data_IF_598599790961
#
_entry.id   IF_598599790961
#
_cell.length_a   1.000
_cell.length_b   1.000
_cell.length_c   1.000
_cell.angle_alpha   90.00
_cell.angle_beta   90.00
_cell.angle_gamma   90.00
#
_symmetry.space_group_name_H-M   'P 1'
#
loop_
_entity.id
_entity.type
_entity.pdbx_description
1 polymer ?
#
# COMPACT_ATOMS: atom_id res chain seq x y z
N UNK A 1 15.40 21.57 -13.22
CA UNK A 1 14.68 20.86 -13.42
C UNK A 1 13.68 20.83 -12.00
N UNK A 2 12.76 21.70 -12.34
CA UNK A 2 11.58 22.01 -10.91
C UNK A 2 10.16 21.68 -11.73
N UNK A 3 9.81 21.49 -10.87
CA UNK A 3 8.10 20.51 -11.29
C UNK A 3 8.08 19.14 -11.70
N UNK A 4 7.81 18.05 -11.04
CA UNK A 4 6.82 17.11 -11.36
C UNK A 4 6.21 16.61 -10.25
N UNK A 5 5.48 16.57 -9.59
CA UNK A 5 4.86 15.79 -8.85
C UNK A 5 3.58 16.87 -7.97
N UNK A 6 2.30 17.17 -8.42
CA UNK A 6 1.26 17.64 -7.74
C UNK A 6 0.86 16.74 -6.19
N UNK A 7 1.14 17.36 -4.97
CA UNK A 7 0.18 16.78 -4.04
C UNK A 7 -0.53 15.69 -3.91
N UNK A 8 -1.42 16.17 -4.66
CA UNK A 8 -2.01 14.87 -5.04
C UNK A 8 -0.98 13.58 -5.76
N UNK A 9 -0.59 13.61 -6.81
CA UNK A 9 0.22 12.77 -7.59
C UNK A 9 0.74 11.85 -6.58
N UNK A 10 1.75 12.61 -5.79
CA UNK A 10 2.01 12.25 -4.67
C UNK A 10 1.34 10.59 -3.77
N UNK A 11 0.67 11.38 -2.96
CA UNK A 11 -0.32 10.71 -2.62
C UNK A 11 -1.04 9.87 -2.79
N UNK A 12 -1.21 9.74 -4.44
CA UNK A 12 -1.74 8.37 -4.98
C UNK A 12 -0.10 7.82 -5.31
N UNK A 13 0.96 8.14 -5.60
CA UNK A 13 1.98 7.43 -6.18
C UNK A 13 2.34 6.44 -4.71
N UNK A 14 2.11 6.74 -3.55
CA UNK A 14 2.15 6.35 -2.12
C UNK A 14 0.99 5.18 -1.83
N UNK A 15 -0.16 5.87 -1.82
CA UNK A 15 -1.16 4.49 -2.01
C UNK A 15 -1.24 3.27 -2.61
N UNK A 16 -0.45 3.83 -4.14
CA UNK A 16 -0.20 2.49 -5.16
C UNK A 16 0.75 1.67 -4.28
N UNK A 17 2.14 2.12 -4.13
CA UNK A 17 2.80 1.68 -3.33
C UNK A 17 2.64 0.63 -2.03
N UNK A 18 1.95 1.12 -1.21
CA UNK A 18 1.16 0.95 0.09
C UNK A 18 0.34 -0.56 -0.22
N UNK A 19 -0.67 -0.31 -1.37
CA UNK A 19 -1.26 -1.64 -1.78
C UNK A 19 -0.71 -2.71 -2.99
N UNK A 20 0.29 -2.47 -3.39
CA UNK A 20 0.66 -3.23 -3.99
C UNK A 20 1.40 -4.20 -3.76
N UNK A 21 1.81 -4.11 -2.76
CA UNK A 21 2.50 -5.23 -1.82
C UNK A 21 1.40 -5.84 -1.03
N UNK A 22 0.30 -5.51 -0.55
CA UNK A 22 -0.78 -6.07 0.00
C UNK A 22 -1.42 -7.13 -1.06
N UNK A 23 -1.42 -6.42 -2.23
CA UNK A 23 -2.15 -7.33 -3.20
C UNK A 23 -1.98 -8.33 -3.77
N UNK A 24 0.20 -8.59 -3.71
CA UNK A 24 0.91 -9.65 -3.74
C UNK A 24 0.60 -10.45 -2.57
N UNK A 25 0.26 -10.47 -1.57
CA UNK A 25 -0.14 -11.30 -0.35
C UNK A 25 -1.37 -11.58 -0.54
N UNK A 26 -2.49 -11.03 -0.93
CA UNK A 26 -3.95 -11.42 -0.98
C UNK A 26 -3.78 -12.57 -1.97
N UNK A 27 -2.69 -12.83 -3.39
CA UNK A 27 -3.06 -13.16 -4.69
C UNK A 27 -1.98 -14.50 -3.84
N UNK A 28 -1.12 -14.48 -3.29
CA UNK A 28 -0.48 -15.64 -2.67
C UNK A 28 -0.85 -16.24 -1.84
N UNK A 29 -1.89 -15.79 -0.99
CA UNK A 29 -3.04 -16.61 0.29
C UNK A 29 -4.25 -17.06 -0.62
N UNK A 30 -4.36 -16.77 -1.75
CA UNK A 30 -5.40 -17.32 -2.82
C UNK A 30 -4.80 -18.61 -3.52
N UNK A 31 -3.60 -18.85 -3.96
CA UNK A 31 -3.63 -19.81 -4.40
C UNK A 31 -2.71 -20.96 -3.57
N UNK A 32 -2.42 -20.63 -2.39
CA UNK A 32 -2.75 -21.77 -1.17
C UNK A 32 -4.03 -22.06 -0.84
N UNK A 33 -4.44 -21.18 -0.87
CA UNK A 33 -6.28 -22.07 -0.66
C UNK A 33 -6.51 -23.13 -2.50
N UNK A 34 -6.54 -22.51 -3.26
CA UNK A 34 -6.63 -23.41 -4.21
C UNK A 34 -5.64 -24.45 -4.61
N UNK A 35 -4.33 -24.46 -3.96
CA UNK A 35 -3.58 -25.61 -3.40
C UNK A 35 -4.35 -26.64 -3.03
N UNK A 36 -4.95 -25.76 -1.68
CA UNK A 36 -5.39 -26.99 -0.80
C UNK A 36 -6.59 -27.75 -1.43
N UNK A 37 -7.50 -27.31 -2.49
CA UNK A 37 -8.68 -27.76 -2.60
C UNK A 37 -8.37 -28.98 -4.02
N UNK A 38 -7.16 -28.32 -4.33
CA UNK A 38 -6.38 -29.51 -5.44
C UNK A 38 -5.65 -30.89 -4.75
N UNK A 39 -5.65 -30.84 -3.25
CA UNK A 39 -5.04 -32.30 -2.67
C UNK A 39 -6.62 -33.03 -2.19
N UNK A 40 -7.66 -32.06 -2.02
CA UNK A 40 -9.12 -32.91 -1.77
C UNK A 40 -9.18 -33.40 -3.25
N UNK A 41 -9.46 -33.34 -4.46
CA UNK A 41 -9.52 -33.70 -5.74
C UNK A 41 -8.38 -34.60 -6.26
N UNK A 42 -7.42 -34.96 -6.09
CA UNK A 42 -6.47 -35.75 -6.09
C UNK A 42 -6.80 -37.10 -5.10
N UNK A 43 -6.96 -37.07 -3.74
CA UNK A 43 -7.60 -37.98 -2.80
C UNK A 43 -8.92 -38.68 -3.21
N UNK A 44 -9.87 -37.64 -3.93
CA UNK A 44 -10.79 -37.87 -4.62
C UNK A 44 -10.91 -38.80 -5.98
N UNK A 45 -10.14 -38.52 -6.06
CA UNK A 45 -9.46 -38.69 -7.71
C UNK A 45 -8.90 -40.63 -7.58
N UNK A 46 -7.94 -40.71 -6.57
CA UNK A 46 -7.38 -41.73 -5.70
C UNK A 46 -8.28 -42.62 -5.54
N UNK A 47 -9.46 -42.28 -4.63
CA UNK A 47 -11.00 -42.89 -4.25
C UNK A 47 -11.18 -43.82 -5.50
N UNK A 48 -11.05 -43.12 -6.85
CA UNK A 48 -11.88 -44.12 -7.77
C UNK A 48 -10.99 -44.90 -7.93
N UNK A 49 -9.79 -45.16 -8.00
CA UNK A 49 -9.11 -46.20 -8.45
C UNK A 49 -9.28 -47.34 -7.31
N UNK A 50 -9.22 -46.75 -6.01
CA UNK A 50 -9.60 -47.69 -4.72
C UNK A 50 -10.76 -48.85 -4.87
N UNK A 51 -12.08 -47.84 -5.30
CA UNK A 51 -13.48 -48.55 -5.58
C UNK A 51 -13.31 -48.82 -6.65
N UNK A 52 -12.75 -48.84 -8.49
CA UNK A 52 -12.53 -49.84 -8.94
C UNK A 52 -12.08 -51.08 -8.72
N UNK A 53 -11.19 -51.49 -7.88
CA UNK A 53 -10.21 -52.38 -7.51
C UNK A 53 -11.43 -53.33 -6.68
N UNK A 54 -11.65 -52.36 -5.61
CA UNK A 54 -12.79 -53.02 -4.73
C UNK A 54 -13.91 -53.36 -5.27
N UNK A 55 -14.54 -52.96 -6.14
CA UNK A 55 -15.74 -53.77 -7.13
C UNK A 55 -15.50 -55.03 -7.46
N UNK A 56 -14.67 -54.85 -8.43
CA UNK A 56 -13.53 -55.94 -9.05
C UNK A 56 -13.61 -57.45 -8.01
N UNK A 57 -12.78 -56.94 -6.70
CA UNK A 57 -12.61 -58.25 -5.77
C UNK A 57 -13.73 -58.50 -5.41
N UNK A 58 -14.85 -57.45 -4.83
CA UNK A 58 -16.22 -58.18 -4.27
C UNK A 58 -17.01 -58.53 -5.34
N UNK A 59 -17.03 -58.67 -6.55
CA UNK A 59 -18.37 -59.43 -7.52
C UNK A 59 -18.55 -60.47 -7.26
N UNK A 60 -17.84 -61.29 -6.60
CA UNK A 60 -18.34 -62.65 -6.22
C UNK A 60 -18.49 -63.10 -4.87
N UNK A 61 -18.66 -61.98 -4.06
CA UNK A 61 -18.31 -62.08 -2.61
C UNK A 61 -19.59 -61.93 -1.66
N UNK A 62 -20.41 -60.15 -2.73
CA UNK A 62 -20.92 -59.26 -1.97
C UNK A 62 -22.42 -58.88 -2.60
N UNK A 63 -23.51 -58.95 -1.78
CA UNK A 63 -24.92 -58.58 -2.14
C UNK A 63 -24.21 -57.41 -3.09
N UNK A 64 -25.46 -57.52 -4.52
CA UNK A 64 -25.85 -56.95 -5.21
C UNK A 64 -25.70 -55.37 -5.05
N UNK A 65 -26.54 -55.08 -3.97
CA UNK A 65 -27.01 -53.73 -3.36
C UNK A 65 -25.40 -52.98 -2.58
N UNK A 66 -24.40 -53.92 -2.12
CA UNK A 66 -23.10 -53.22 -1.62
C UNK A 66 -22.33 -52.64 -2.99
N UNK A 67 -22.32 -53.67 -4.21
CA UNK A 67 -21.84 -52.77 -5.40
C UNK A 67 -22.67 -51.34 -6.06
N UNK A 68 -23.60 -51.58 -5.87
CA UNK A 68 -24.46 -50.72 -6.38
C UNK A 68 -24.09 -49.23 -6.11
N UNK A 69 -24.30 -48.95 -4.29
CA UNK A 69 -23.45 -48.60 -3.42
C UNK A 69 -22.42 -47.61 -3.70
N UNK A 70 -21.85 -48.59 -3.74
CA UNK A 70 -20.38 -48.13 -4.43
C UNK A 70 -19.81 -47.91 -6.03
N UNK A 71 -21.02 -47.99 -6.66
CA UNK A 71 -21.21 -47.56 -7.97
C UNK A 71 -21.43 -46.38 -8.04
N UNK A 72 -22.64 -45.88 -7.04
CA UNK A 72 -23.31 -44.62 -6.83
C UNK A 72 -22.46 -43.46 -6.29
N UNK A 73 -21.47 -44.18 -5.41
CA UNK A 73 -20.18 -43.40 -4.79
C UNK A 73 -19.25 -42.63 -6.09
N UNK A 74 -19.07 -43.93 -7.11
CA UNK A 74 -18.01 -43.75 -8.22
C UNK A 74 -18.62 -42.64 -9.08
N UNK A 75 -20.04 -42.45 -9.25
CA UNK A 75 -20.51 -41.24 -10.22
C UNK A 75 -20.80 -40.10 -9.48
N UNK A 76 -21.02 -40.40 -8.27
CA UNK A 76 -21.11 -38.71 -7.17
C UNK A 76 -19.54 -37.95 -7.66
N UNK A 77 -18.35 -38.98 -7.28
CA UNK A 77 -17.24 -38.54 -7.45
C UNK A 77 -17.01 -38.31 -8.59
N UNK A 78 -17.05 -38.96 -9.18
CA UNK A 78 -16.85 -38.54 -11.07
C UNK A 78 -17.09 -37.14 -11.80
N UNK A 79 -18.94 -37.36 -11.21
CA UNK A 79 -19.31 -35.47 -11.71
C UNK A 79 -18.69 -34.38 -10.79
N UNK A 80 -18.79 -34.58 -9.62
CA UNK A 80 -17.63 -33.02 -9.11
C UNK A 80 -16.10 -32.88 -9.35
N UNK A 81 -15.50 -33.66 -10.11
CA UNK A 81 -14.65 -33.84 -11.11
C UNK A 81 -14.72 -33.54 -12.28
N UNK A 82 -15.39 -34.13 -13.04
CA UNK A 82 -16.22 -33.42 -14.35
C UNK A 82 -16.39 -31.74 -14.27
N UNK A 83 -17.33 -31.44 -13.38
CA UNK A 83 -17.35 -30.03 -12.87
C UNK A 83 -16.09 -29.07 -12.94
N UNK A 84 -15.03 -29.37 -12.86
CA UNK A 84 -13.64 -28.89 -12.40
C UNK A 84 -12.55 -28.94 -13.64
N UNK A 85 -12.65 -30.43 -13.68
CA UNK A 85 -11.87 -30.60 -14.98
C UNK A 85 -12.75 -31.51 -16.33
N UNK A 86 -13.50 -31.15 -16.76
CA UNK A 86 -14.54 -31.56 -17.85
C UNK A 86 -13.82 -32.23 -18.72
N UNK A 87 -12.42 -31.37 -19.02
CA UNK A 87 -11.83 -32.37 -20.76
C UNK A 87 -11.15 -33.54 -20.17
N UNK A 88 -10.35 -33.76 -18.84
CA UNK A 88 -9.57 -34.66 -18.65
C UNK A 88 -10.41 -35.55 -17.90
N UNK A 89 -11.71 -35.38 -17.83
CA UNK A 89 -12.76 -36.28 -17.33
C UNK A 89 -13.16 -37.41 -18.34
N UNK A 90 -13.48 -36.63 -19.42
CA UNK A 90 -14.03 -36.83 -20.74
C UNK A 90 -13.42 -37.79 -21.47
N UNK A 91 -11.91 -38.08 -21.22
CA UNK A 91 -11.32 -38.91 -21.53
C UNK A 91 -11.00 -40.57 -20.94
N UNK A 92 -11.66 -40.15 -19.80
CA UNK A 92 -12.08 -41.29 -18.85
C UNK A 92 -13.47 -42.16 -19.29
N UNK A 93 -14.44 -41.70 -19.77
CA UNK A 93 -15.98 -41.92 -19.57
C UNK A 93 -15.82 -42.94 -20.95
N UNK A 94 -14.97 -43.03 -21.58
CA UNK A 94 -15.50 -44.62 -22.50
C UNK A 94 -15.15 -45.86 -21.43
N UNK A 95 -13.98 -46.04 -20.89
CA UNK A 95 -13.30 -47.00 -19.95
C UNK A 95 -14.59 -46.78 -18.82
N UNK A 96 -15.27 -45.81 -18.27
CA UNK A 96 -15.97 -45.94 -17.19
C UNK A 96 -17.58 -46.69 -18.10
N UNK A 97 -17.98 -46.27 -19.14
CA UNK A 97 -19.23 -46.43 -19.58
C UNK A 97 -18.93 -48.53 -19.69
N UNK A 98 -17.70 -48.82 -19.73
CA UNK A 98 -17.37 -50.28 -20.23
C UNK A 98 -17.33 -50.81 -18.63
N UNK A 99 -17.05 -50.29 -17.76
CA UNK A 99 -16.65 -50.72 -15.92
C UNK A 99 -17.94 -51.04 -15.82
N UNK A 100 -19.14 -49.80 -15.83
CA UNK A 100 -19.91 -49.43 -15.16
C UNK A 100 -20.97 -51.03 -16.20
N UNK A 101 -21.30 -51.28 -17.22
CA UNK A 101 -21.74 -52.23 -17.99
C UNK A 101 -21.40 -53.59 -17.70
N UNK A 102 -20.39 -53.88 -17.54
CA UNK A 102 -19.91 -55.24 -16.72
C UNK A 102 -19.91 -55.57 -15.42
N UNK A 103 -19.86 -54.30 -14.76
CA UNK A 103 -20.07 -54.34 -13.11
C UNK A 103 -21.63 -54.39 -12.91
N UNK A 104 -22.69 -54.12 -13.42
CA UNK A 104 -23.71 -54.06 -13.53
C UNK A 104 -24.24 -55.77 -13.97
N UNK A 105 -23.65 -56.31 -14.64
CA UNK A 105 -23.57 -58.00 -15.36
C UNK A 105 -23.39 -59.04 -14.27
N UNK A 106 -21.98 -58.65 -13.01
CA UNK A 106 -21.11 -59.14 -12.35
C UNK A 106 -20.03 -60.09 -13.35
N UNK A 107 -19.48 -59.51 -14.30
CA UNK A 107 -18.63 -60.03 -15.36
C UNK A 107 -18.11 -59.04 -15.52
N UNK A 108 -17.24 -58.33 -14.78
CA UNK A 108 -16.25 -57.57 -14.17
C UNK A 108 -14.72 -57.87 -14.72
N UNK A 109 -14.17 -57.68 -15.61
CA UNK A 109 -12.86 -58.16 -16.12
C UNK A 109 -11.43 -57.21 -15.43
N UNK A 110 -10.81 -58.33 -14.87
CA UNK A 110 -9.60 -57.68 -13.96
C UNK A 110 -9.01 -56.54 -15.16
N UNK A 111 -9.03 -56.53 -16.22
CA UNK A 111 -8.21 -55.52 -17.05
C UNK A 111 -9.26 -54.28 -17.18
N UNK A 112 -10.82 -54.97 -17.45
CA UNK A 112 -11.39 -53.31 -17.54
C UNK A 112 -11.30 -52.21 -15.99
N UNK A 113 -11.37 -52.57 -14.94
CA UNK A 113 -10.69 -52.62 -13.31
C UNK A 113 -9.45 -51.78 -13.72
N UNK A 114 -8.19 -52.95 -13.85
CA UNK A 114 -6.92 -52.17 -14.38
C UNK A 114 -6.56 -51.13 -15.11
N UNK A 115 -7.17 -50.80 -16.14
CA UNK A 115 -7.29 -49.73 -16.87
C UNK A 115 -8.04 -48.24 -16.69
N UNK A 116 -9.22 -48.78 -15.39
CA UNK A 116 -9.47 -47.47 -14.94
C UNK A 116 -8.41 -46.49 -13.99
N UNK A 117 -8.02 -48.22 -13.56
CA UNK A 117 -6.82 -47.79 -12.43
C UNK A 117 -6.00 -46.58 -13.23
N UNK A 118 -5.28 -47.13 -14.17
CA UNK A 118 -4.20 -46.46 -15.06
C UNK A 118 -4.71 -44.82 -15.24
N UNK A 119 -5.97 -45.13 -15.81
CA UNK A 119 -6.84 -43.29 -16.49
C UNK A 119 -6.83 -42.27 -15.40
N UNK A 120 -7.50 -42.93 -13.88
CA UNK A 120 -6.89 -42.06 -12.76
C UNK A 120 -5.70 -41.53 -12.71
N UNK A 121 -4.87 -42.23 -12.37
CA UNK A 121 -3.31 -42.61 -12.06
C UNK A 121 -2.82 -41.25 -12.92
N UNK A 122 -3.19 -41.36 -14.13
CA UNK A 122 -2.82 -40.42 -15.24
C UNK A 122 -3.87 -38.98 -14.89
N UNK A 123 -4.84 -39.21 -14.45
CA UNK A 123 -5.46 -37.79 -14.69
C UNK A 123 -4.84 -37.32 -13.29
N UNK A 124 -4.43 -37.67 -12.11
CA UNK A 124 -4.06 -37.36 -10.87
C UNK A 124 -2.41 -36.46 -11.26
N UNK A 125 -1.71 -37.25 -12.11
CA UNK A 125 -0.65 -37.06 -12.19
C UNK A 125 -0.59 -35.21 -13.40
N UNK A 126 -1.64 -35.38 -14.11
CA UNK A 126 -2.06 -34.16 -14.95
C UNK A 126 -2.35 -32.81 -13.78
N UNK A 127 -3.18 -33.43 -12.63
CA UNK A 127 -3.56 -32.48 -11.81
C UNK A 127 -2.76 -31.94 -10.98
N UNK A 128 -1.29 -32.97 -10.60
CA UNK A 128 -0.57 -32.58 -9.78
C UNK A 128 0.22 -31.56 -10.48
N UNK A 129 0.66 -31.93 -11.60
CA UNK A 129 1.92 -30.59 -12.60
C UNK A 129 1.28 -29.57 -12.54
N UNK A 130 -0.08 -29.35 -12.48
CA UNK A 130 -0.84 -28.23 -12.76
C UNK A 130 -0.61 -27.19 -11.33
N UNK A 131 -0.34 -27.99 -10.15
CA UNK A 131 -0.82 -27.34 -8.84
C UNK A 131 1.32 -27.06 -9.01
N UNK A 132 1.63 -27.85 -8.82
CA UNK A 132 3.51 -27.85 -8.71
C UNK A 132 3.97 -26.26 -9.42
N UNK A 133 3.69 -26.10 -10.12
CA UNK A 133 3.78 -24.77 -11.03
C UNK A 133 3.64 -23.55 -10.62
N UNK A 134 2.30 -23.89 -9.63
CA UNK A 134 1.78 -22.63 -8.92
C UNK A 134 1.93 -22.32 -7.41
N UNK A 135 2.59 -23.36 -6.97
CA UNK A 135 3.20 -22.99 -5.66
C UNK A 135 4.36 -22.23 -5.85
N UNK A 136 5.07 -22.57 -6.62
CA UNK A 136 7.04 -21.80 -6.80
C UNK A 136 6.16 -20.04 -6.52
N UNK A 137 5.26 -20.15 -7.67
CA UNK A 137 5.22 -18.54 -7.95
C UNK A 137 4.59 -17.88 -6.41
N UNK A 138 3.33 -18.60 -5.74
CA UNK A 138 2.96 -18.13 -4.69
C UNK A 138 4.19 -17.86 -3.57
N UNK A 139 5.20 -18.62 -3.47
CA UNK A 139 6.00 -18.47 -2.31
C UNK A 139 6.86 -17.08 -2.72
N UNK A 140 7.17 -16.94 -4.09
CA UNK A 140 7.83 -16.01 -4.45
C UNK A 140 7.29 -14.28 -4.50
N UNK A 141 5.63 -14.47 -4.73
CA UNK A 141 4.98 -13.19 -4.40
C UNK A 141 4.81 -12.75 -3.01
N UNK A 142 4.93 -14.16 -2.24
CA UNK A 142 4.69 -13.89 -0.86
C UNK A 142 5.74 -13.48 -0.34
N UNK A 143 6.96 -13.38 -0.36
CA UNK A 143 7.97 -12.91 0.12
C UNK A 143 8.14 -11.62 -0.55
N UNK A 144 8.35 -11.22 -1.97
CA UNK A 144 7.96 -10.25 -2.24
C UNK A 144 6.94 -9.25 -1.62
N UNK A 145 5.84 -9.31 -1.43
CA UNK A 145 4.88 -8.77 -0.59
C UNK A 145 5.34 -8.24 0.92
N UNK A 146 5.83 -9.27 1.86
CA UNK A 146 6.18 -8.76 2.74
C UNK A 146 7.67 -8.17 2.78
N UNK A 147 8.42 -8.35 1.95
CA UNK A 147 9.58 -7.25 1.24
C UNK A 147 9.44 -5.73 1.32
N UNK A 148 8.14 -5.51 0.36
CA UNK A 148 7.28 -4.76 -0.09
C UNK A 148 7.21 -3.74 1.19
N UNK A 149 6.37 -4.39 1.80
CA UNK A 149 5.55 -3.94 2.91
C UNK A 149 6.51 -3.05 4.11
N UNK A 150 7.77 -3.55 4.23
CA UNK A 150 8.77 -3.50 5.07
C UNK A 150 9.83 -2.06 4.35
N UNK A 151 10.37 -2.30 3.31
CA UNK A 151 10.73 -0.79 2.46
C UNK A 151 9.44 0.33 2.46
N UNK A 152 8.45 -0.03 1.87
CA UNK A 152 7.43 1.27 2.23
C UNK A 152 7.36 1.77 3.95
N UNK A 153 7.35 0.91 4.92
CA UNK A 153 7.04 1.77 6.39
C UNK A 153 8.67 2.16 6.44
N UNK A 154 9.69 1.37 6.29
CA UNK A 154 10.96 2.51 6.86
C UNK A 154 10.96 3.46 6.22
N UNK A 155 10.86 3.74 4.59
CA UNK A 155 10.81 5.29 4.00
C UNK A 155 9.87 5.70 4.38
N UNK A 156 8.64 5.71 4.54
CA UNK A 156 7.18 6.05 5.37
C UNK A 156 7.97 6.90 6.42
N UNK A 157 8.46 6.20 7.64
CA UNK A 157 8.92 6.84 8.95
C UNK A 157 10.54 7.68 8.70
N UNK A 158 11.19 7.57 7.67
CA UNK A 158 12.37 8.33 7.55
C UNK A 158 11.79 9.70 6.87
N UNK A 159 10.56 9.95 5.97
CA UNK A 159 9.67 10.74 5.69
C UNK A 159 9.54 11.45 6.65
N UNK A 160 8.68 10.41 7.75
CA UNK A 160 7.79 11.65 9.16
C UNK A 160 8.95 12.22 9.89
N UNK A 161 9.81 11.09 9.57
CA UNK A 161 11.27 12.51 11.01
C UNK A 161 11.96 13.39 9.93
N UNK A 162 12.07 13.49 9.27
CA UNK A 162 12.25 14.54 8.60
C UNK A 162 11.65 15.64 8.44
N UNK A 163 10.31 15.64 8.23
CA UNK A 163 9.17 16.60 8.06
C UNK A 163 9.05 16.91 9.67
N UNK A 164 9.30 16.06 10.90
CA UNK A 164 9.09 16.79 11.83
C UNK A 164 10.26 17.21 12.37
N UNK A 165 11.44 16.70 12.09
CA UNK A 165 12.70 17.50 12.60
C UNK A 165 12.99 18.87 11.94
N UNK A 166 11.88 19.25 10.44
CA UNK A 166 12.05 20.32 9.44
C UNK A 166 11.38 21.20 10.44
N UNK A 167 10.31 20.97 11.25
CA UNK A 167 9.27 21.55 12.14
C UNK A 167 10.11 22.27 13.07
N UNK A 168 10.98 21.73 13.55
CA UNK A 168 11.27 21.67 14.91
C UNK A 168 12.37 22.86 15.10
N UNK A 169 13.06 22.60 14.11
CA UNK A 169 14.60 23.47 13.13
C UNK A 169 14.15 24.96 12.74
N UNK A 170 12.46 25.27 11.89
CA UNK A 170 11.85 25.75 11.94
C UNK A 170 11.28 26.67 13.24
N UNK A 171 10.35 26.33 14.11
CA UNK A 171 10.42 26.86 15.79
C UNK A 171 10.86 27.52 16.28
N UNK A 172 12.48 26.12 16.63
CA UNK A 172 13.77 26.90 17.05
C UNK A 172 14.25 27.77 16.43
N UNK A 173 14.59 27.90 15.31
CA UNK A 173 14.79 29.30 14.71
C UNK A 173 14.11 30.71 14.94
N UNK A 174 12.82 30.69 14.84
CA UNK A 174 11.54 31.44 15.45
C UNK A 174 12.03 31.86 16.22
N UNK A 175 11.61 31.07 17.28
CA UNK A 175 12.00 31.59 19.16
C UNK A 175 13.16 32.45 19.07
N UNK A 176 14.48 31.12 18.24
CA UNK A 176 15.39 32.20 18.94
C UNK A 176 15.71 33.53 18.09
N UNK A 177 15.05 34.01 16.79
CA UNK A 177 14.90 35.41 16.38
C UNK A 177 14.08 36.00 17.17
N UNK A 178 12.84 35.58 17.88
CA UNK A 178 12.07 36.07 18.73
C UNK A 178 12.99 36.71 19.79
N UNK A 179 13.38 35.63 20.84
CA UNK A 179 14.26 36.34 21.97
C UNK A 179 15.51 36.96 21.56
N UNK A 180 15.79 37.19 20.48
CA UNK A 180 16.81 37.90 20.37
C UNK A 180 16.74 39.51 19.71
N UNK A 181 15.43 39.40 19.39
CA UNK A 181 14.46 40.75 18.69
C UNK A 181 14.14 41.68 19.89
N UNK A 182 13.11 40.60 20.68
CA UNK A 182 12.66 41.88 21.82
C UNK A 182 13.71 41.84 23.54
N UNK A 183 14.29 40.87 22.96
CA UNK A 183 15.67 41.58 24.16
C UNK A 183 17.02 42.15 23.53
N UNK A 184 16.62 42.67 22.64
CA UNK A 184 17.72 43.39 21.90
C UNK A 184 17.89 44.80 23.00
N UNK A 185 18.90 45.18 23.35
CA UNK A 185 19.12 46.92 23.75
C UNK A 185 18.97 47.93 22.57
N UNK A 186 18.95 47.53 21.29
CA UNK A 186 18.33 48.14 20.70
C UNK A 186 17.51 48.59 20.11
N UNK A 187 16.77 49.25 20.13
CA UNK A 187 15.20 49.90 19.24
C UNK A 187 15.40 49.16 17.47
N UNK A 188 14.82 48.27 17.35
CA UNK A 188 14.29 47.76 16.38
C UNK A 188 12.77 47.74 15.74
N UNK A 189 12.37 48.28 14.67
CA UNK A 189 11.01 48.63 14.41
C UNK A 189 10.80 47.89 12.60
N UNK A 190 9.95 46.87 12.82
CA UNK A 190 9.40 46.29 11.34
C UNK A 190 8.47 46.88 10.86
N UNK A 191 8.88 47.19 9.56
CA UNK A 191 7.86 48.59 8.22
C UNK A 191 7.36 47.57 7.72
N UNK A 192 6.06 47.77 7.39
CA UNK A 192 5.45 47.60 6.26
C UNK A 192 4.76 48.43 4.89
N UNK A 193 4.34 47.74 4.19
CA UNK A 193 3.47 48.57 3.01
C UNK A 193 2.45 49.48 3.86
N UNK A 194 1.84 49.11 4.59
CA UNK A 194 0.33 49.64 5.68
C UNK A 194 1.06 50.20 7.24
N UNK A 195 2.17 50.55 7.20
CA UNK A 195 2.40 50.82 8.63
C UNK A 195 3.51 49.83 9.68
N UNK A 196 3.64 50.19 10.91
CA UNK A 196 4.18 49.13 11.78
C UNK A 196 3.78 47.69 11.83
N UNK A 197 4.46 46.73 11.72
CA UNK A 197 4.36 45.48 11.78
C UNK A 197 4.65 44.70 12.79
N UNK A 198 5.57 45.13 13.73
CA UNK A 198 6.01 45.18 14.81
C UNK A 198 7.28 46.11 15.37
N UNK A 199 7.92 46.01 16.42
CA UNK A 199 9.00 46.71 17.33
C UNK A 199 9.21 45.95 18.34
N UNK A 200 10.24 45.92 19.19
CA UNK A 200 11.09 45.48 20.52
C UNK A 200 10.62 46.59 21.64
N UNK A 201 11.10 45.78 22.36
CA UNK A 201 10.99 46.23 24.01
C UNK A 201 11.48 47.79 24.30
N UNK A 202 13.00 47.96 23.15
CA UNK A 202 13.98 48.72 23.51
C UNK A 202 13.56 49.92 22.40
N UNK A 203 12.58 49.51 21.29
CA UNK A 203 11.58 50.52 20.79
C UNK A 203 10.90 51.31 21.91
N UNK A 204 9.84 50.58 22.49
CA UNK A 204 8.94 50.65 23.23
C UNK A 204 9.50 51.91 24.43
N UNK A 205 10.31 51.66 25.25
CA UNK A 205 10.90 52.41 25.54
C UNK A 205 11.41 54.03 25.26
N UNK A 206 12.28 53.32 24.15
CA UNK A 206 13.13 54.57 23.14
C UNK A 206 11.88 56.07 22.63
N UNK A 207 11.00 55.17 22.21
CA UNK A 207 9.98 55.80 21.55
C UNK A 207 8.95 56.82 23.24
N UNK A 208 9.03 56.06 24.42
CA UNK A 208 8.30 56.49 25.75
C UNK A 208 6.58 56.25 25.39
N UNK A 209 6.44 55.07 25.02
CA UNK A 209 5.12 54.95 25.17
C UNK A 209 4.56 53.32 25.62
N UNK A 210 3.71 53.37 26.63
CA UNK A 210 3.07 52.57 27.74
C UNK A 210 3.60 51.44 27.18
N UNK A 211 2.76 50.98 25.92
CA UNK A 211 2.63 49.57 25.35
C UNK A 211 3.49 49.26 23.87
N UNK A 212 3.85 48.01 23.65
CA UNK A 212 3.79 47.42 22.44
C UNK A 212 2.82 47.85 21.34
N UNK A 213 1.59 47.58 21.97
CA UNK A 213 -0.23 47.99 21.20
C UNK A 213 0.23 49.24 20.85
N UNK A 214 0.49 50.53 21.57
CA UNK A 214 0.18 51.75 21.53
C UNK A 214 1.36 51.81 20.02
N UNK A 215 3.11 52.09 20.32
CA UNK A 215 3.80 51.96 19.55
C UNK A 215 3.35 51.30 17.91
N UNK A 216 2.42 50.21 17.84
CA UNK A 216 2.06 49.38 16.68
C UNK A 216 1.05 50.89 16.11
N UNK A 217 -0.26 50.95 17.18
CA UNK A 217 -0.94 51.95 16.35
C UNK A 217 -0.68 53.39 15.84
N UNK A 218 0.74 53.70 16.00
CA UNK A 218 1.21 54.97 15.68
C UNK A 218 1.25 54.94 14.16
N UNK A 219 1.25 56.10 13.27
CA UNK A 219 1.71 55.85 12.02
C UNK A 219 3.36 56.30 11.89
N UNK A 220 3.91 56.16 11.08
CA UNK A 220 5.76 56.17 11.12
C UNK A 220 5.88 57.74 11.11
N UNK A 221 5.28 58.34 10.15
CA UNK A 221 5.72 59.58 10.38
C UNK A 221 5.40 60.57 11.41
N UNK A 222 4.57 60.15 11.99
CA UNK A 222 4.55 61.01 13.56
C UNK A 222 5.32 61.14 14.26
N UNK A 223 6.48 59.63 14.00
CA UNK A 223 7.53 60.02 14.76
C UNK A 223 9.13 60.92 14.65
N UNK A 224 8.41 61.48 13.42
CA UNK A 224 9.77 62.40 13.29
C UNK A 224 9.28 63.95 13.43
N UNK A 225 9.40 65.19 13.52
CA UNK A 225 9.41 66.44 13.98
C UNK A 225 9.13 66.82 12.06
N UNK A 226 8.13 68.02 11.73
CA UNK A 226 7.62 68.79 10.18
C UNK A 226 8.88 68.30 9.58
N UNK A 227 10.13 69.16 9.74
CA UNK A 227 11.38 69.40 9.53
C UNK A 227 12.83 68.73 10.21
N UNK A 228 13.35 68.23 9.26
CA UNK A 228 14.56 67.88 10.03
C UNK A 228 15.35 68.55 10.28
N UNK A 229 16.81 68.45 11.19
CA UNK A 229 17.86 69.41 11.74
C UNK A 229 18.70 70.29 10.09
N UNK A 230 18.08 69.55 9.58
CA UNK A 230 18.95 70.31 8.15
C UNK A 230 18.19 71.10 7.10
N UNK A 231 16.92 71.79 7.86
CA UNK A 231 15.80 72.28 7.39
C UNK A 231 14.67 72.08 6.26
N UNK A 232 15.04 70.47 5.69
CA UNK A 232 14.25 69.51 4.93
C UNK A 232 13.06 68.84 5.61
N UNK A 233 11.81 68.80 4.86
CA UNK A 233 10.96 67.82 5.41
C UNK A 233 10.50 66.77 5.91
N UNK A 234 10.59 66.01 6.70
CA UNK A 234 10.70 64.93 7.16
C UNK A 234 9.64 63.68 6.11
N UNK A 235 9.02 64.43 5.56
CA UNK A 235 8.47 63.48 4.56
C UNK A 235 9.10 62.77 2.97
N UNK A 236 9.77 64.32 2.98
CA UNK A 236 10.01 64.72 1.68
C UNK A 236 11.56 63.40 2.11
N UNK A 237 12.38 63.70 3.31
CA UNK A 237 13.70 62.64 3.54
C UNK A 237 13.15 61.37 3.45
N UNK A 238 12.06 61.19 4.34
CA UNK A 238 11.71 59.63 4.77
C UNK A 238 11.66 58.77 3.21
N UNK A 239 10.99 59.82 2.06
CA UNK A 239 10.63 59.16 0.84
C UNK A 239 12.33 58.22 0.51
N UNK A 240 12.73 59.69 0.08
CA UNK A 240 14.50 59.89 -0.23
C UNK A 240 15.06 58.60 0.50
N UNK A 241 15.50 58.38 1.89
CA UNK A 241 16.04 57.48 2.27
C UNK A 241 15.20 55.68 2.22
N UNK A 242 13.78 55.83 2.11
CA UNK A 242 13.38 54.07 1.65
C UNK A 242 13.81 53.88 0.70
N UNK A 243 13.47 54.95 -0.34
CA UNK A 243 14.11 54.52 -2.32
C UNK A 243 15.62 53.95 -2.41
N UNK A 244 16.60 54.85 -1.43
CA UNK A 244 17.68 54.20 -0.98
C UNK A 244 18.07 52.76 -0.57
N UNK A 245 17.38 52.69 0.69
CA UNK A 245 17.56 51.46 1.40
C UNK A 245 16.53 50.90 0.59
N UNK A 246 15.49 50.75 -0.39
CA UNK A 246 15.23 49.86 -1.67
C UNK A 246 16.23 49.54 -2.41
N UNK A 247 17.03 50.52 -2.79
CA UNK A 247 17.82 49.90 -4.12
C UNK A 247 19.10 49.44 -3.54
N UNK A 248 19.87 49.72 -2.63
CA UNK A 248 21.03 49.14 -1.88
C UNK A 248 20.48 47.79 -1.07
N UNK A 249 18.86 47.66 -0.37
CA UNK A 249 18.94 46.57 0.50
C UNK A 249 19.16 47.60 1.89
N UNK A 250 20.02 48.00 2.15
CA UNK A 250 20.16 48.86 3.46
C UNK A 250 20.22 50.74 3.49
N UNK A 251 20.23 50.94 4.34
CA UNK A 251 20.69 52.57 4.58
C UNK A 251 20.95 52.64 5.80
N UNK A 252 21.72 53.38 6.40
CA UNK A 252 22.66 53.58 7.83
C UNK A 252 22.54 55.06 7.34
N UNK A 253 22.42 55.91 8.21
CA UNK A 253 22.53 57.37 8.77
C UNK A 253 23.55 57.77 9.69
N UNK A 254 24.97 58.30 9.22
CA UNK A 254 26.22 58.36 9.95
C UNK A 254 25.58 59.60 10.71
#
# INVERSE_FOLDING_TARGET
MKNLLSHKSLLRLMLVLALFPVGLLLYAVSTEDNAQRHASEINRAGSLRYLSLWIYGAQRNLPQAFTKAKMDQIKGVRADLAAKYPEAMRETDSQWRRFKAEAETNTLHWETSRRMCLLYDHFVERVQGEVQSGNGRAVFLFVGGVVGIGLFMSASTLVLRRASQQELAKRATEDRFRVLFDYSSDAHLLLGSAGMIDCNEATVRLMGCDSKEEMLSLHPAVLSPEFQPDGRASLEKCIEMDKIAHEKGYHRFE
#
